data_IF_864235584082
#
_entry.id   IF_864235584082
#
_cell.length_a   1.000
_cell.length_b   1.000
_cell.length_c   1.000
_cell.angle_alpha   90.00
_cell.angle_beta   90.00
_cell.angle_gamma   90.00
#
_symmetry.space_group_name_H-M   'P 1'
#
loop_
_entity.id
_entity.type
_entity.pdbx_description
1 polymer ?
#
# COMPACT_ATOMS: atom_id res chain seq x y z
N UNK A 1 -14.97 -3.18 -14.81
CA UNK A 1 -14.05 -2.68 -15.52
C UNK A 1 -12.84 -3.54 -16.07
N UNK A 2 -12.69 -4.93 -16.61
CA UNK A 2 -11.85 -5.89 -16.16
C UNK A 2 -10.54 -5.63 -16.63
N UNK A 3 -10.13 -6.49 -15.32
CA UNK A 3 -7.86 -7.08 -15.70
C UNK A 3 -7.84 -8.05 -15.57
N UNK A 4 -8.57 -8.76 -16.71
CA UNK A 4 -7.83 -10.06 -17.34
C UNK A 4 -7.30 -11.22 -16.20
N UNK A 5 -8.29 -12.03 -16.18
CA UNK A 5 -8.23 -13.40 -16.31
C UNK A 5 -7.34 -14.42 -17.05
N UNK A 6 -6.36 -15.18 -16.80
CA UNK A 6 -5.16 -16.06 -17.31
C UNK A 6 -3.96 -15.99 -17.30
N UNK A 7 -3.50 -16.67 -16.57
CA UNK A 7 -2.93 -18.16 -17.04
C UNK A 7 -2.03 -18.77 -15.72
N UNK A 8 -2.16 -20.39 -16.26
CA UNK A 8 -1.95 -21.33 -15.17
C UNK A 8 -0.46 -21.34 -14.44
N UNK A 9 -0.32 -21.43 -13.43
CA UNK A 9 0.44 -22.18 -12.39
C UNK A 9 1.13 -21.39 -11.31
N UNK A 10 1.42 -20.27 -11.21
CA UNK A 10 2.58 -19.06 -9.64
C UNK A 10 1.07 -18.19 -9.62
N UNK A 11 -0.07 -17.99 -9.38
CA UNK A 11 -0.79 -16.81 -8.73
C UNK A 11 -0.24 -16.27 -8.14
N UNK A 12 0.57 -15.03 -7.90
CA UNK A 12 1.16 -14.06 -7.43
C UNK A 12 0.23 -12.52 -7.75
N UNK A 13 -0.28 -12.02 -7.31
CA UNK A 13 -1.47 -10.56 -7.93
C UNK A 13 -0.47 -9.43 -7.10
N UNK A 14 0.23 -8.15 -8.14
CA UNK A 14 -0.15 -6.89 -7.91
C UNK A 14 -0.66 -6.12 -9.21
N UNK A 15 -1.43 -5.52 -8.17
CA UNK A 15 -2.26 -4.38 -9.13
C UNK A 15 -1.44 -3.19 -9.79
N UNK A 16 -1.38 -3.15 -10.59
CA UNK A 16 -0.62 -1.66 -11.42
C UNK A 16 -0.98 -0.64 -9.75
N UNK A 17 0.47 0.36 -9.91
CA UNK A 17 0.15 1.48 -8.74
C UNK A 17 -1.32 2.10 -8.18
N UNK A 18 -1.69 2.35 -7.17
CA UNK A 18 -2.92 2.71 -7.03
C UNK A 18 -2.97 4.20 -6.58
N UNK A 19 -3.06 5.21 -7.15
CA UNK A 19 -2.58 6.64 -6.63
C UNK A 19 -4.37 6.99 -5.58
N UNK A 20 -3.76 6.84 -4.13
CA UNK A 20 -4.73 7.16 -3.40
C UNK A 20 -4.23 9.00 -3.00
N UNK A 21 -5.60 9.88 -2.76
CA UNK A 21 -5.40 10.97 -1.98
C UNK A 21 -5.19 11.28 -1.00
N UNK A 22 -4.17 12.57 -0.53
CA UNK A 22 -4.39 12.43 0.99
C UNK A 22 -4.65 13.99 0.79
N UNK A 23 -5.63 14.06 1.83
CA UNK A 23 -6.28 15.53 1.95
C UNK A 23 -5.99 16.45 2.77
N UNK A 24 -5.23 17.76 3.21
CA UNK A 24 -5.14 18.33 4.38
C UNK A 24 -5.75 19.95 3.46
N UNK A 25 -4.48 20.70 4.27
CA UNK A 25 -4.61 21.99 3.57
C UNK A 25 -4.48 22.04 1.71
N UNK A 26 -3.55 21.14 1.37
CA UNK A 26 -4.04 20.74 -0.01
C UNK A 26 -3.63 19.09 -0.37
N UNK A 27 -4.22 19.05 -1.33
CA UNK A 27 -4.23 17.48 -1.79
C UNK A 27 -3.10 16.86 -2.51
N UNK A 28 -2.65 16.16 -1.70
CA UNK A 28 -1.22 14.76 -2.52
C UNK A 28 -1.66 13.90 -3.11
N UNK A 29 -1.31 13.13 -4.22
CA UNK A 29 -1.15 11.93 -4.18
C UNK A 29 -0.39 11.15 -3.96
N UNK A 30 -0.60 9.92 -3.22
CA UNK A 30 0.16 9.23 -2.47
C UNK A 30 -0.14 7.61 -3.06
N UNK A 31 1.14 6.55 -2.65
CA UNK A 31 0.85 5.27 -3.10
C UNK A 31 0.02 4.22 -2.37
N UNK A 32 -0.88 3.65 -3.06
CA UNK A 32 -1.59 2.47 -2.11
C UNK A 32 -0.70 1.23 -2.89
N UNK A 33 -0.37 0.45 -1.48
CA UNK A 33 -0.58 -1.18 -2.01
C UNK A 33 -1.26 -2.45 -1.90
N UNK A 34 -2.64 -2.08 -2.69
CA UNK A 34 -3.19 -3.04 -2.80
C UNK A 34 -3.83 -3.40 -3.79
N UNK A 35 -4.56 -4.49 -4.26
CA UNK A 35 -4.12 -5.74 -3.35
C UNK A 35 -2.74 -6.59 -3.91
N UNK A 36 -2.07 -7.36 -2.68
CA UNK A 36 -1.53 -7.88 -2.98
C UNK A 36 -1.48 -9.14 -2.35
N UNK A 37 -1.69 -10.72 -3.44
CA UNK A 37 -1.81 -11.77 -2.81
C UNK A 37 -0.46 -12.83 -3.57
N UNK A 38 -0.57 -13.79 -2.63
CA UNK A 38 -0.01 -15.31 -3.24
C UNK A 38 -1.13 -16.27 -2.99
N UNK A 39 -1.23 -16.82 -3.82
CA UNK A 39 -1.80 -18.53 -3.86
C UNK A 39 -1.24 -19.34 -2.70
N UNK A 40 -2.52 -19.81 -2.23
CA UNK A 40 -2.35 -20.35 -0.86
C UNK A 40 -1.14 -21.61 -0.65
N UNK A 41 -0.96 -22.02 -2.21
CA UNK A 41 -0.04 -23.22 -2.30
C UNK A 41 1.12 -23.04 -2.21
N UNK A 42 1.87 -21.26 -2.36
CA UNK A 42 2.97 -20.55 -2.54
C UNK A 42 3.53 -19.33 -1.29
N UNK A 43 2.58 -19.73 -0.74
CA UNK A 43 2.43 -19.10 0.83
C UNK A 43 3.66 -19.73 1.57
N UNK A 44 4.50 -18.73 2.31
CA UNK A 44 5.50 -19.06 3.19
C UNK A 44 6.66 -19.38 2.33
N UNK A 45 6.81 -19.37 1.26
CA UNK A 45 7.73 -19.48 0.79
C UNK A 45 8.78 -18.11 -0.06
N UNK A 46 8.37 -17.15 0.65
CA UNK A 46 9.25 -15.85 0.73
C UNK A 46 8.61 -15.19 -0.38
N UNK A 47 7.45 -15.56 -1.17
CA UNK A 47 7.03 -14.71 -2.55
C UNK A 47 6.61 -13.42 -2.25
N UNK A 48 5.57 -13.46 -1.30
CA UNK A 48 4.73 -12.19 -0.74
C UNK A 48 6.17 -11.23 -0.35
N UNK A 49 7.53 -11.36 0.36
CA UNK A 49 8.10 -10.85 0.85
C UNK A 49 9.25 -10.16 -0.56
N UNK A 50 9.33 -10.54 -1.34
CA UNK A 50 10.01 -10.96 -2.36
C UNK A 50 8.68 -9.50 -3.66
N UNK A 51 8.04 -9.80 -3.97
CA UNK A 51 6.93 -8.69 -4.30
C UNK A 51 6.91 -7.15 -3.47
N UNK A 52 6.59 -7.04 -2.28
CA UNK A 52 7.07 -6.38 -1.28
C UNK A 52 7.90 -5.11 -1.57
N UNK A 53 9.04 -6.02 -1.62
CA UNK A 53 10.99 -5.60 -1.89
C UNK A 53 10.74 -4.85 -3.48
N UNK A 54 10.21 -5.68 -4.31
CA UNK A 54 10.62 -5.14 -5.75
C UNK A 54 9.41 -3.78 -6.04
N UNK A 55 8.48 -4.10 -5.30
CA UNK A 55 7.35 -3.11 -5.35
C UNK A 55 7.60 -1.23 -4.74
N UNK A 56 8.60 -1.66 -4.01
CA UNK A 56 9.19 -0.78 -2.70
C UNK A 56 10.32 0.19 -4.00
N UNK A 57 10.92 -1.12 -4.26
CA UNK A 57 12.13 -0.40 -5.18
C UNK A 57 11.84 0.44 -6.38
N UNK A 58 10.41 0.13 -6.81
CA UNK A 58 9.53 0.46 -8.08
C UNK A 58 9.60 2.28 -7.60
N UNK A 59 8.95 2.13 -6.44
CA UNK A 59 8.33 3.11 -6.16
C UNK A 59 9.38 4.10 -5.52
N UNK A 60 10.52 3.84 -4.90
CA UNK A 60 12.13 4.73 -4.68
C UNK A 60 12.01 5.21 -6.02
N UNK A 61 12.66 4.11 -7.28
CA UNK A 61 12.87 4.92 -8.62
C UNK A 61 11.91 5.70 -8.93
N UNK A 62 11.11 5.66 -8.68
CA UNK A 62 9.79 6.62 -9.59
C UNK A 62 9.78 8.15 -8.03
N UNK A 63 10.64 8.18 -7.06
CA UNK A 63 10.15 9.21 -6.23
C UNK A 63 9.22 9.34 -5.68
N UNK A 64 8.45 7.97 -5.62
CA UNK A 64 7.25 8.38 -4.42
C UNK A 64 7.60 9.17 -3.37
N UNK A 65 6.17 9.45 -2.50
CA UNK A 65 7.21 9.57 -1.39
C UNK A 65 6.49 8.71 0.02
N UNK A 66 5.82 8.47 -0.12
CA UNK A 66 5.08 7.06 0.81
C UNK A 66 4.57 6.15 0.00
N UNK A 67 3.96 5.46 0.96
CA UNK A 67 3.77 3.79 0.45
C UNK A 67 2.55 3.23 1.78
N UNK A 68 0.65 3.18 1.39
CA UNK A 68 -0.05 3.48 2.06
C UNK A 68 -0.10 1.53 2.03
N UNK A 69 -0.69 0.91 3.12
CA UNK A 69 -1.32 -0.20 2.93
C UNK A 69 -2.27 -0.56 4.59
N UNK A 70 -3.08 -1.30 3.99
CA UNK A 70 -4.45 -1.78 5.05
C UNK A 70 -3.87 -3.55 5.37
N UNK A 71 -3.31 -3.46 6.30
CA UNK A 71 -2.83 -5.10 6.51
C UNK A 71 -1.71 -5.37 7.79
N UNK A 72 -1.56 -6.50 8.15
CA UNK A 72 -1.19 -7.22 8.98
C UNK A 72 -0.24 -6.60 9.67
N UNK A 73 0.37 -6.08 11.28
CA UNK A 73 1.82 -5.60 11.63
C UNK A 73 2.81 -6.66 11.50
N UNK A 74 2.40 -7.52 11.71
CA UNK A 74 3.30 -9.01 11.68
C UNK A 74 3.94 -9.18 10.83
N UNK A 75 3.16 -8.81 9.43
CA UNK A 75 3.89 -8.65 8.16
C UNK A 75 4.96 -7.91 7.55
N UNK A 76 4.24 -6.49 7.89
CA UNK A 76 4.45 -5.09 7.35
C UNK A 76 5.61 -4.53 7.76
N UNK A 77 5.88 -4.90 9.48
CA UNK A 77 6.84 -4.08 10.21
C UNK A 77 8.12 -4.60 9.40
N UNK A 78 8.49 -5.55 9.11
CA UNK A 78 9.93 -5.78 8.75
C UNK A 78 10.20 -5.50 7.45
N UNK A 79 9.37 -4.57 6.59
CA UNK A 79 10.09 -4.25 5.48
C UNK A 79 10.20 -2.08 5.77
N UNK A 80 9.75 -1.94 7.56
CA UNK A 80 9.89 -0.54 7.28
C UNK A 80 8.17 -0.29 7.74
N UNK A 81 7.42 -0.88 7.39
CA UNK A 81 5.80 0.03 7.73
C UNK A 81 5.28 0.51 8.90
N UNK A 82 4.68 1.57 9.44
CA UNK A 82 4.75 1.63 10.54
C UNK A 82 3.60 2.68 10.64
N UNK A 83 2.68 2.33 12.12
CA UNK A 83 1.16 2.59 12.01
C UNK A 83 1.02 3.96 11.55
N UNK A 84 -0.07 4.71 10.63
CA UNK A 84 0.16 5.68 9.74
C UNK A 84 -0.21 6.95 10.55
N UNK A 85 -1.06 6.68 11.49
CA UNK A 85 -1.24 7.46 12.76
C UNK A 85 0.13 8.40 13.24
N UNK A 86 1.34 7.89 13.62
CA UNK A 86 2.76 8.00 13.52
C UNK A 86 3.28 8.96 12.57
N UNK A 87 2.57 9.25 10.99
CA UNK A 87 2.65 10.26 10.61
C UNK A 87 1.67 11.36 10.52
N UNK A 88 0.48 11.32 11.58
CA UNK A 88 -0.79 12.36 11.14
C UNK A 88 -1.51 11.98 9.78
N UNK A 89 -1.98 10.76 9.95
CA UNK A 89 -1.92 10.17 8.37
C UNK A 89 -3.32 9.54 8.74
N UNK A 90 -4.60 9.49 8.67
CA UNK A 90 -6.03 9.02 9.17
C UNK A 90 -6.52 8.24 8.44
N UNK A 91 -6.38 7.21 8.73
CA UNK A 91 -7.45 5.99 7.50
C UNK A 91 -8.89 6.38 7.66
N UNK A 92 -9.93 6.24 6.84
CA UNK A 92 -10.61 6.23 6.19
C UNK A 92 -11.61 5.00 6.39
N UNK A 93 -10.90 3.88 7.06
CA UNK A 93 -11.51 3.16 7.70
C UNK A 93 -11.94 2.47 9.34
N UNK A 94 -12.99 2.09 9.62
CA UNK A 94 -12.88 2.07 11.07
C UNK A 94 -12.14 0.77 11.41
N UNK A 95 -10.74 0.83 11.36
CA UNK A 95 -9.82 -0.38 11.57
C UNK A 95 -9.19 -0.40 12.82
N UNK A 96 -8.42 -0.57 13.59
CA UNK A 96 -7.31 -0.35 14.90
C UNK A 96 -6.04 0.21 14.17
N UNK A 97 -5.43 1.07 14.68
CA UNK A 97 -4.26 1.79 14.11
C UNK A 97 -3.36 0.96 13.90
N UNK A 98 -2.81 -0.17 14.32
CA UNK A 98 -1.54 -0.23 13.92
C UNK A 98 -2.19 -1.43 12.57
N UNK A 99 -3.30 -1.66 11.63
CA UNK A 99 -3.55 -1.81 10.85
C UNK A 99 -3.30 -0.97 9.50
N UNK A 100 -3.15 0.26 9.90
CA UNK A 100 -3.23 0.87 8.38
C UNK A 100 -1.89 1.47 8.63
N UNK A 101 -1.06 1.11 7.87
CA UNK A 101 0.58 1.24 7.95
C UNK A 101 0.86 2.06 6.52
N UNK A 102 1.65 2.62 7.18
CA UNK A 102 2.73 3.63 5.70
C UNK A 102 4.16 3.27 6.10
N UNK A 103 4.91 3.17 4.89
CA UNK A 103 6.36 3.45 5.11
C UNK A 103 6.49 4.44 4.13
N UNK A 104 7.43 5.62 4.55
CA UNK A 104 7.69 6.24 4.20
C UNK A 104 9.34 6.09 3.46
N UNK A 105 9.16 7.04 1.93
CA UNK A 105 10.39 6.60 1.23
C UNK A 105 11.74 7.31 1.16
N UNK A 106 12.30 7.91 0.24
CA UNK A 106 13.57 8.64 0.39
C UNK A 106 12.76 10.01 0.25
N UNK A 107 11.90 10.10 -0.59
CA UNK A 107 11.15 11.42 -0.89
C UNK A 107 10.57 12.03 -0.13
N UNK A 108 10.63 11.33 1.13
CA UNK A 108 9.18 11.58 2.32
C UNK A 108 9.69 13.62 2.52
N UNK A 109 8.48 13.93 2.59
CA UNK A 109 8.45 15.73 3.37
C UNK A 109 7.36 15.64 4.41
N UNK A 110 7.46 16.35 5.93
CA UNK A 110 6.29 16.54 6.92
C UNK A 110 5.35 16.55 5.81
N UNK A 111 4.83 17.66 4.78
CA UNK A 111 3.96 18.36 4.23
C UNK A 111 3.19 16.46 3.85
N UNK A 112 3.27 15.58 3.36
CA UNK A 112 2.99 14.26 3.49
C UNK A 112 1.92 13.73 4.75
N UNK A 113 0.62 14.32 4.96
CA UNK A 113 -0.12 14.37 6.71
C UNK A 113 -1.44 14.76 5.72
N UNK A 114 -2.23 13.86 6.67
CA UNK A 114 -4.21 14.31 6.78
C UNK A 114 -4.88 13.31 6.02
N UNK A 115 -6.07 13.21 5.93
CA UNK A 115 -6.72 11.98 5.63
C UNK A 115 -6.78 11.37 4.43
N UNK A 116 -6.47 9.76 4.34
CA UNK A 116 -6.72 9.32 3.02
C UNK A 116 -8.04 9.54 2.72
N UNK A 117 -8.00 9.62 1.18
CA UNK A 117 -9.36 9.58 0.17
C UNK A 117 -8.85 8.69 -0.66
N UNK A 118 -9.58 7.58 -0.66
CA UNK A 118 -9.67 6.79 -2.39
C UNK A 118 -10.77 7.13 -3.18
N UNK A 119 -10.01 6.40 -4.19
CA UNK A 119 -10.85 7.30 -5.60
C UNK A 119 -12.29 6.27 -5.69
N UNK A 120 -13.20 7.51 -5.90
CA UNK A 120 -14.59 6.91 -6.27
C UNK A 120 -14.55 5.30 -6.91
N UNK A 121 -14.28 4.99 -7.55
CA UNK A 121 -14.06 3.50 -8.58
C UNK A 121 -14.22 2.35 -7.31
N UNK A 122 -13.42 3.25 -6.13
CA UNK A 122 -13.42 2.08 -4.67
C UNK A 122 -14.58 1.83 -3.89
N UNK A 123 -15.79 2.72 -3.88
CA UNK A 123 -16.91 3.16 -3.46
C UNK A 123 -17.53 1.84 -3.34
N UNK A 124 -17.97 0.75 -2.35
CA UNK A 124 -18.84 -0.32 -2.25
C UNK A 124 -18.53 -1.77 -2.70
N UNK A 125 -17.19 -1.64 -2.66
CA UNK A 125 -16.32 -2.97 -2.90
C UNK A 125 -16.47 -3.64 -0.97
#
# INVERSE_FOLDING_TARGET
>A
MLCIYLSLHSLVFLCPPTYIDLVNEETLQVLGLAPLAVHPQFQRQGIGSALIKAGLEIAEAKKEAIVIVLGHPQFYTRFGFQPAVVYEIESPFPVPEEFFMVKPLQSYQEIYQGKVVYPSTFDGV
#
